data_IF_305450769038
#
_entry.id   IF_305450769038
#
_cell.length_a   1.000
_cell.length_b   1.000
_cell.length_c   1.000
_cell.angle_alpha   90.00
_cell.angle_beta   90.00
_cell.angle_gamma   90.00
#
_symmetry.space_group_name_H-M   'P 1'
#
loop_
_entity.id
_entity.type
_entity.pdbx_description
1 polymer ?
#
# COMPACT_ATOMS: atom_id res chain seq x y z
N UNK A 1 -4.09 -12.95 11.02
CA UNK A 1 -4.52 -12.66 10.02
C UNK A 1 -4.12 -12.32 8.54
N UNK A 2 -4.93 -12.58 7.47
CA UNK A 2 -4.84 -12.35 6.31
C UNK A 2 -5.63 -11.41 5.49
N UNK A 3 -4.89 -10.38 5.31
CA UNK A 3 -5.93 -9.28 4.68
C UNK A 3 -5.48 -9.43 3.01
N UNK A 4 -6.71 -8.86 2.92
CA UNK A 4 -6.49 -8.45 1.02
C UNK A 4 -5.50 -7.10 1.00
N UNK A 5 -4.97 -7.17 0.03
CA UNK A 5 -4.58 -5.91 -0.02
C UNK A 5 -4.04 -5.53 -1.52
N UNK A 6 -4.99 -4.56 -1.78
CA UNK A 6 -4.95 -3.86 -3.31
C UNK A 6 -4.34 -2.68 -3.22
N UNK A 7 -2.84 -2.45 -4.75
CA UNK A 7 -2.30 -1.82 -5.12
C UNK A 7 -2.59 -1.05 -5.90
N UNK A 8 -2.56 0.32 -6.00
CA UNK A 8 -2.78 1.03 -7.22
C UNK A 8 -2.06 2.36 -7.48
N UNK A 9 -1.30 1.93 -8.82
CA UNK A 9 -0.01 2.79 -8.84
C UNK A 9 -0.68 4.16 -9.23
N UNK A 10 0.10 5.25 -8.81
CA UNK A 10 0.03 6.58 -9.71
C UNK A 10 -0.95 7.33 -8.94
N UNK A 11 -1.12 6.61 -7.61
CA UNK A 11 -2.68 7.54 -6.59
C UNK A 11 -1.61 7.27 -5.21
N UNK A 12 -2.33 8.45 -4.41
CA UNK A 12 -1.42 7.99 -2.97
C UNK A 12 -2.41 8.67 -1.72
N UNK A 13 -2.96 7.53 -1.23
CA UNK A 13 -3.97 7.15 -0.38
C UNK A 13 -3.63 5.64 0.45
N UNK A 14 -4.78 5.46 1.36
CA UNK A 14 -4.62 4.27 2.68
C UNK A 14 -6.21 3.88 3.05
N UNK A 15 -6.50 3.15 2.40
CA UNK A 15 -7.96 3.18 2.88
C UNK A 15 -8.20 1.43 3.58
N UNK A 16 -8.39 1.42 4.90
CA UNK A 16 -9.05 0.03 5.61
C UNK A 16 -10.36 -0.25 5.67
N UNK A 17 -10.43 -1.44 5.22
CA UNK A 17 -12.24 -1.61 5.41
C UNK A 17 -12.12 -3.28 5.82
N UNK A 18 -12.43 -3.00 7.10
CA UNK A 18 -12.49 -4.56 7.93
C UNK A 18 -11.54 -5.46 7.16
N UNK A 19 -11.68 -6.21 6.60
CA UNK A 19 -10.66 -7.32 5.61
C UNK A 19 -9.77 -7.19 4.54
N UNK A 20 -10.09 -5.29 4.09
CA UNK A 20 -9.60 -5.46 3.03
C UNK A 20 -8.44 -3.91 2.89
N UNK A 21 -7.39 -3.71 2.42
CA UNK A 21 -6.48 -2.34 2.59
C UNK A 21 -6.29 -1.96 1.33
N UNK A 22 -6.89 -1.18 0.85
CA UNK A 22 -6.08 -0.38 -0.29
C UNK A 22 -5.52 0.72 -0.42
N UNK A 23 -4.33 0.94 -1.08
CA UNK A 23 -3.25 1.57 -1.26
C UNK A 23 -2.85 1.87 -2.19
N UNK A 24 -2.87 2.89 -2.46
CA UNK A 24 -2.35 3.84 -3.40
C UNK A 24 -0.81 4.15 -3.17
N UNK A 25 -0.40 4.08 -4.42
CA UNK A 25 1.70 4.28 -4.17
C UNK A 25 1.73 5.12 -5.33
N UNK A 26 2.59 6.22 -5.73
CA UNK A 26 2.57 7.17 -6.17
C UNK A 26 4.01 6.61 -7.22
N UNK A 27 4.78 5.89 -6.18
CA UNK A 27 6.05 5.15 -7.10
C UNK A 27 5.72 4.00 -7.95
N UNK A 28 6.77 4.15 -9.10
CA UNK A 28 6.90 2.90 -9.73
C UNK A 28 7.12 1.71 -9.01
N UNK A 29 6.31 0.75 -9.19
CA UNK A 29 6.65 -0.77 -8.92
C UNK A 29 8.16 -1.12 -9.83
N UNK A 30 8.89 -0.25 -9.48
CA UNK A 30 10.44 -0.65 -9.88
C UNK A 30 11.62 -0.88 -8.63
N UNK A 31 12.36 -1.98 -8.74
CA UNK A 31 13.36 -2.05 -7.82
C UNK A 31 12.88 -2.46 -6.48
N UNK A 32 11.43 -2.57 -6.32
CA UNK A 32 11.16 -2.47 -4.93
C UNK A 32 11.01 -1.38 -3.75
N UNK A 33 11.03 -0.42 -4.26
CA UNK A 33 10.49 1.34 -4.13
C UNK A 33 9.06 1.44 -3.47
N UNK A 34 7.67 0.56 -4.67
CA UNK A 34 6.84 0.99 -4.07
C UNK A 34 6.63 -0.18 -2.79
N UNK A 35 7.21 -1.46 -2.77
CA UNK A 35 7.37 -1.98 -1.38
C UNK A 35 7.31 -1.24 -0.30
N UNK A 36 8.46 -0.55 -0.40
CA UNK A 36 9.27 0.29 1.08
C UNK A 36 8.42 0.90 1.12
N UNK A 37 8.05 1.68 0.04
CA UNK A 37 6.36 3.27 0.70
C UNK A 37 5.44 2.45 0.93
N UNK A 38 5.39 1.44 0.08
CA UNK A 38 3.91 0.38 1.15
C UNK A 38 4.25 0.02 2.33
N UNK A 39 5.25 -0.60 2.66
CA UNK A 39 5.71 -1.43 4.55
C UNK A 39 5.17 -0.05 5.01
N UNK A 40 6.52 1.22 4.75
CA UNK A 40 6.39 2.78 5.54
C UNK A 40 4.86 2.94 5.69
N UNK A 41 3.99 3.23 4.96
CA UNK A 41 2.69 3.92 4.77
C UNK A 41 1.89 2.98 5.59
N UNK A 42 1.82 1.50 5.87
CA UNK A 42 1.16 0.48 7.05
C UNK A 42 1.52 0.72 8.31
N UNK A 43 3.40 0.64 8.36
CA UNK A 43 3.86 0.60 9.36
C UNK A 43 3.72 1.55 10.39
N UNK A 44 3.45 2.77 10.00
CA UNK A 44 3.61 3.97 10.82
C UNK A 44 2.38 3.45 12.48
N UNK A 45 3.00 3.67 13.66
CA UNK A 45 2.27 3.28 14.32
C UNK A 45 0.97 4.34 14.84
#
# INVERSE_FOLDING_TARGET
MIYKVYVTFHKDFIEVNNDEISVGIKSKPQKGEANRELIQKISKP
#
